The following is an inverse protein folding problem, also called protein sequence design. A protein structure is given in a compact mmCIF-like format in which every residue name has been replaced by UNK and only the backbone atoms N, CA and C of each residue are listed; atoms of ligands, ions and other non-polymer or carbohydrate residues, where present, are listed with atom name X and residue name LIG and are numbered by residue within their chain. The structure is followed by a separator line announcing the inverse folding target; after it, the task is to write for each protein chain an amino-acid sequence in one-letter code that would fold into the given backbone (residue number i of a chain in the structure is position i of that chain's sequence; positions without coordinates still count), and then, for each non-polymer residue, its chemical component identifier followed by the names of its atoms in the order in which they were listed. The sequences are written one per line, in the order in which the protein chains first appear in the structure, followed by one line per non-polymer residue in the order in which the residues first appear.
data_IF_765427912363
#
_entry.id   IF_765427912363
#
_cell.length_a   1.000
_cell.length_b   1.000
_cell.length_c   1.000
_cell.angle_alpha   90.00
_cell.angle_beta   90.00
_cell.angle_gamma   90.00
#
_symmetry.space_group_name_H-M   'P 1'
#
loop_
_entity.id
_entity.type
_entity.pdbx_description
1 polymer ?
#
# COMPACT_ATOMS: atom_id res chain seq x y z
N UNK A 1 -5.57 -19.17 -20.31
CA UNK A 1 -6.25 -18.91 -19.40
C UNK A 1 -6.26 -17.37 -18.93
N UNK A 2 -7.21 -16.53 -19.18
CA UNK A 2 -7.22 -15.47 -18.78
C UNK A 2 -7.20 -15.22 -16.70
N UNK A 3 -6.12 -14.74 -16.30
CA UNK A 3 -6.23 -15.37 -14.68
C UNK A 3 -7.46 -13.89 -14.02
N UNK A 4 -8.29 -14.16 -13.08
CA UNK A 4 -8.82 -13.99 -12.54
C UNK A 4 -8.26 -12.12 -12.18
N UNK A 5 -9.01 -11.01 -13.10
CA UNK A 5 -8.38 -9.86 -12.86
C UNK A 5 -8.36 -9.25 -11.33
N UNK A 6 -7.08 -8.74 -11.03
CA UNK A 6 -7.57 -8.56 -8.93
C UNK A 6 -7.94 -7.20 -9.16
N UNK A 7 -8.88 -7.59 -7.96
CA UNK A 7 -10.19 -6.35 -7.13
C UNK A 7 -9.03 -5.57 -6.26
N UNK A 8 -9.71 -4.00 -6.25
CA UNK A 8 -8.84 -3.53 -5.33
C UNK A 8 -8.86 -3.63 -3.64
N UNK A 9 -10.19 -4.48 -3.40
CA UNK A 9 -9.72 -5.57 -2.08
C UNK A 9 -8.46 -6.52 -2.29
N UNK A 10 -8.18 -7.21 -3.33
CA UNK A 10 -7.15 -7.74 -3.27
C UNK A 10 -5.80 -7.36 -3.62
N UNK A 11 -5.72 -6.28 -3.85
CA UNK A 11 -4.14 -5.58 -3.76
C UNK A 11 -4.66 -4.80 -2.03
N UNK A 12 -5.57 -4.15 -1.54
CA UNK A 12 -5.57 -4.02 -0.06
C UNK A 12 -4.88 -4.72 0.42
N UNK A 13 -5.52 -6.31 0.50
CA UNK A 13 -5.06 -6.66 1.52
C UNK A 13 -3.41 -7.40 1.53
N UNK A 14 -3.15 -7.41 -0.01
CA UNK A 14 -1.77 -7.67 -0.13
C UNK A 14 -0.86 -6.65 0.52
N UNK A 15 -1.27 -5.73 0.56
CA UNK A 15 -0.42 -4.18 1.15
C UNK A 15 -0.20 -4.63 2.61
N UNK A 16 -1.52 -4.74 3.38
CA UNK A 16 -1.73 -4.91 4.39
C UNK A 16 -0.71 -6.01 5.17
N UNK A 17 -0.77 -7.41 4.34
CA UNK A 17 0.18 -8.48 4.76
C UNK A 17 1.29 -8.62 4.49
N UNK A 18 1.93 -7.49 3.50
CA UNK A 18 3.62 -6.87 3.53
C UNK A 18 3.85 -5.82 4.53
N UNK A 19 3.04 -5.26 4.87
CA UNK A 19 3.11 -4.24 5.65
C UNK A 19 3.04 -4.87 7.39
N UNK A 20 2.04 -5.86 7.23
CA UNK A 20 2.12 -6.29 8.62
C UNK A 20 3.32 -7.51 8.97
N UNK A 21 3.98 -8.35 8.14
CA UNK A 21 4.64 -9.47 8.01
C UNK A 21 6.52 -8.54 8.38
N UNK A 22 6.69 -7.31 7.83
CA UNK A 22 7.78 -6.42 7.90
C UNK A 22 8.14 -5.11 8.43
N UNK A 23 6.84 -4.88 8.81
CA UNK A 23 6.62 -3.66 10.17
C UNK A 23 6.07 -3.59 11.04
N UNK A 24 5.63 -4.66 11.50
CA UNK A 24 4.83 -4.80 12.93
C UNK A 24 3.23 -4.28 12.54
N UNK A 25 2.74 -3.94 13.36
CA UNK A 25 1.14 -3.40 14.08
C UNK A 25 0.69 -2.33 13.06
N UNK A 26 -0.39 -2.83 12.08
CA UNK A 26 -0.87 -2.09 10.90
C UNK A 26 -2.66 -1.49 11.37
N UNK A 27 -2.64 -0.20 11.60
CA UNK A 27 -3.70 0.39 11.67
C UNK A 27 -4.87 -0.24 10.59
N UNK A 28 -4.43 0.49 9.60
CA UNK A 28 -5.28 0.04 8.04
C UNK A 28 -4.50 0.10 7.13
N UNK A 29 -5.34 -0.40 5.95
CA UNK A 29 -4.50 -0.25 4.66
C UNK A 29 -5.90 0.25 3.90
N UNK A 30 -5.68 1.55 3.15
CA UNK A 30 -7.28 2.31 2.25
C UNK A 30 -6.75 2.80 1.37
N UNK A 31 -8.13 3.31 0.58
CA UNK A 31 -7.62 4.03 -0.94
C UNK A 31 -9.05 4.89 -0.68
N UNK A 32 -8.77 6.57 -1.36
CA UNK A 32 -9.25 7.75 -1.11
C UNK A 32 -9.47 8.13 -2.29
N UNK A 33 -10.73 9.04 -2.73
CA UNK A 33 -10.61 9.76 -3.86
C UNK A 33 -10.55 11.37 -3.15
N UNK A 34 -8.78 11.98 -3.94
CA UNK A 34 -9.51 13.51 -2.93
C UNK A 34 -8.79 14.41 -4.15
N UNK A 35 -10.21 15.88 -4.16
CA UNK A 35 -10.62 16.34 -4.83
C UNK A 35 -9.72 16.90 -5.63
N UNK A 36 -8.04 17.67 -5.18
CA UNK A 36 -6.47 18.26 -5.59
C UNK A 36 -6.05 17.21 -5.90
N UNK A 37 -5.62 15.63 -5.91
CA UNK A 37 -4.71 14.81 -5.94
C UNK A 37 -5.05 14.18 -6.67
N UNK A 38 -6.25 13.50 -6.66
CA UNK A 38 -6.85 12.37 -7.20
C UNK A 38 -6.99 11.23 -6.36
N UNK A 39 -6.48 9.70 -6.62
CA UNK A 39 -6.78 8.75 -5.95
C UNK A 39 -5.27 8.63 -5.11
N UNK A 40 -5.22 8.42 -3.66
CA UNK A 40 -4.61 8.42 -2.76
C UNK A 40 -4.60 7.22 -1.65
N UNK A 41 -3.73 5.89 -2.12
CA UNK A 41 -3.66 4.95 -1.13
C UNK A 41 -2.84 5.52 0.60
N UNK A 42 -3.16 4.92 1.47
CA UNK A 42 -2.16 5.05 2.58
C UNK A 42 -2.36 3.78 3.27
N UNK A 43 -1.07 3.35 4.01
CA UNK A 43 -1.06 2.48 4.99
C UNK A 43 -0.90 3.34 6.18
N UNK A 44 -1.42 2.59 7.40
CA UNK A 44 -1.12 3.68 8.22
C UNK A 44 -1.07 2.43 9.91
N UNK A 45 0.26 3.05 10.34
CA UNK A 45 0.30 1.62 11.84
C UNK A 45 0.19 2.53 12.85
N UNK A 46 0.42 1.65 13.88
CA UNK A 46 -0.44 2.08 14.92
C UNK A 46 0.33 2.63 16.17
N UNK A 47 1.73 2.40 16.05
CA UNK A 47 2.82 3.20 16.86
C UNK A 47 4.09 3.05 16.39
N UNK A 48 5.05 4.37 16.03
CA UNK A 48 6.66 3.75 16.29
C UNK A 48 6.83 4.07 14.37
N UNK A 49 5.93 3.85 13.58
CA UNK A 49 6.09 3.73 11.96
C UNK A 49 5.74 5.23 11.27
N UNK A 50 6.21 6.05 10.82
CA UNK A 50 5.53 6.55 9.60
C UNK A 50 4.43 6.28 8.73
N UNK A 51 3.24 6.93 8.49
CA UNK A 51 2.46 6.68 7.41
C UNK A 51 2.90 6.78 6.25
N UNK A 52 2.39 5.58 5.51
CA UNK A 52 3.03 5.42 3.93
C UNK A 52 1.85 5.71 3.14
N UNK A 53 2.50 6.71 2.20
CA UNK A 53 1.22 6.77 1.01
C UNK A 53 1.58 7.01 -0.84
N UNK A 54 1.27 6.63 -1.06
CA UNK A 54 1.30 7.03 -2.79
C UNK A 54 0.02 7.29 -3.33
N UNK A 55 -0.13 8.26 -4.68
CA UNK A 55 -0.77 8.52 -5.85
C UNK A 55 -0.72 7.73 -6.93
N UNK A 56 -2.43 8.37 -7.82
CA UNK A 56 -1.89 8.02 -8.71
C UNK A 56 -3.55 8.69 -9.55
N UNK A 57 -3.28 8.55 -10.89
CA UNK A 57 -4.82 8.69 -11.56
C UNK A 57 -5.79 8.01 -11.75
N UNK A 58 -5.42 6.35 -11.73
CA UNK A 58 -6.53 5.51 -10.98
C UNK A 58 -5.76 4.96 -9.50
N UNK A 59 -7.00 4.15 -9.06
CA UNK A 59 -7.46 3.58 -7.97
C UNK A 59 -5.85 2.23 -7.51
N UNK A 60 -6.30 1.26 -9.34
CA UNK A 60 -5.16 0.72 -9.17
C UNK A 60 -3.83 0.84 -9.36
N UNK A 61 -3.70 2.46 -9.65
CA UNK A 61 -2.84 2.89 -9.76
C UNK A 61 -2.15 3.23 -7.99
N UNK A 62 -2.46 3.77 -7.65
CA UNK A 62 -2.17 4.53 -6.74
C UNK A 62 -2.26 3.30 -5.30
N UNK A 63 -2.65 2.16 -5.83
CA UNK A 63 -2.51 0.88 -4.66
C UNK A 63 -1.04 -0.03 -5.06
N UNK A 64 -0.60 0.43 -6.32
CA UNK A 64 0.49 0.07 -7.17
C UNK A 64 1.76 0.42 -6.70
N UNK A 65 1.50 1.86 -7.02
CA UNK A 65 2.71 2.32 -6.54
C UNK A 65 3.00 2.60 -4.84
N UNK A 66 1.73 2.62 -4.00
CA UNK A 66 1.85 2.41 -2.15
C UNK A 66 2.83 0.72 -2.07
N UNK A 67 2.09 -0.18 -2.85
CA UNK A 67 2.74 -1.52 -2.87
C UNK A 67 4.46 -1.35 -3.41
N UNK A 68 4.65 -1.12 -4.29
CA UNK A 68 5.96 -0.22 -4.70
C UNK A 68 6.94 0.19 -3.70
N UNK A 69 6.68 1.22 -3.03
CA UNK A 69 7.11 1.73 -1.85
C UNK A 69 7.41 1.40 -0.66
N UNK A 70 6.51 -0.03 0.07
CA UNK A 70 6.40 -0.54 0.97
C UNK A 70 7.67 -1.71 0.37
N UNK A 71 7.38 -2.50 -1.15
CA UNK A 71 8.98 -3.04 -1.15
C UNK A 71 10.20 -2.79 -1.44
N UNK A 72 10.09 -1.59 -1.51
CA UNK A 72 11.24 -0.13 -1.90
C UNK A 72 12.22 -0.45 -0.30
N UNK A 73 11.18 -0.19 0.59
CA UNK A 73 11.49 0.07 2.08
C UNK A 73 11.98 -1.70 2.26
N UNK A 74 11.40 -2.68 3.02
CA UNK A 74 11.57 -4.11 3.12
C UNK A 74 12.73 -4.36 2.22
N UNK A 75 13.50 -3.97 0.91
CA UNK A 75 14.70 -4.40 0.68
C UNK A 75 15.69 -3.62 1.03
N UNK A 76 15.40 -2.28 1.43
CA UNK A 76 16.66 -1.87 1.91
C UNK A 76 16.85 -2.03 3.38
N UNK A 77 16.12 -2.07 4.21
CA UNK A 77 16.40 -3.08 5.56
C UNK A 77 16.93 -4.73 5.50
N UNK A 78 16.49 -5.47 4.67
CA UNK A 78 16.86 -6.77 3.97
C UNK A 78 18.15 -6.63 3.46
N UNK A 79 18.80 -5.67 2.46
CA UNK A 79 20.30 -5.43 2.13
C UNK A 79 21.40 -5.16 3.03
N UNK A 80 20.96 -5.04 4.29
CA UNK A 80 21.89 -4.57 5.32
C UNK A 80 21.99 -5.74 6.53
#
# INVERSE_FOLDING_TARGET
MAGKKKTNTDRIKRIYDLCQQHFGDIRFVGIKYHKKIGWIAKAQFEDGFENLTADGETSVEALRNLKNRVKKIIRRYNAV
#
